data_IF_309888076593
#
_entry.id   IF_309888076593
#
_cell.length_a   1.000
_cell.length_b   1.000
_cell.length_c   1.000
_cell.angle_alpha   90.00
_cell.angle_beta   90.00
_cell.angle_gamma   90.00
#
_symmetry.space_group_name_H-M   'P 1'
#
loop_
_entity.id
_entity.type
_entity.pdbx_description
1 polymer ?
#
# COMPACT_ATOMS: atom_id res chain seq x y z
N UNK A 1 9.30 -2.43 -17.84
CA UNK A 1 9.14 -2.05 -16.33
C UNK A 1 7.71 -2.19 -15.82
N UNK A 2 7.08 -2.97 -15.65
CA UNK A 2 5.70 -2.91 -15.24
C UNK A 2 5.33 -1.76 -14.71
N UNK A 3 3.97 -0.80 -15.28
CA UNK A 3 3.28 0.54 -14.75
C UNK A 3 1.89 0.84 -14.72
N UNK A 4 1.42 1.07 -14.11
CA UNK A 4 0.04 1.64 -14.00
C UNK A 4 0.30 3.56 -13.74
N UNK A 5 -0.65 4.28 -14.66
CA UNK A 5 -1.23 5.53 -14.17
C UNK A 5 -2.31 5.54 -13.35
N UNK A 6 -1.96 6.01 -12.20
CA UNK A 6 -3.40 6.15 -11.25
C UNK A 6 -4.42 7.46 -11.82
N UNK A 7 -5.52 7.70 -11.28
CA UNK A 7 -6.29 8.71 -11.98
C UNK A 7 -5.50 10.36 -11.90
N UNK A 8 -5.04 10.48 -10.92
CA UNK A 8 -3.97 11.45 -11.24
C UNK A 8 -2.71 12.02 -12.65
N UNK A 9 -2.67 10.62 -12.90
CA UNK A 9 -1.54 10.28 -13.58
C UNK A 9 0.05 10.12 -12.62
N UNK A 10 -0.02 9.89 -12.04
CA UNK A 10 1.29 9.18 -10.83
C UNK A 10 0.78 7.86 -11.74
N UNK A 11 2.79 7.98 -12.00
CA UNK A 11 3.06 6.44 -11.95
C UNK A 11 3.20 5.50 -10.85
N UNK A 12 2.43 4.12 -10.49
CA UNK A 12 2.62 3.36 -9.91
C UNK A 12 3.23 1.94 -10.40
N UNK A 13 4.94 1.94 -9.84
CA UNK A 13 5.66 0.46 -10.28
C UNK A 13 5.26 -0.57 -9.49
N UNK A 14 4.37 -1.65 -10.56
CA UNK A 14 4.64 -3.13 -9.92
C UNK A 14 5.34 -4.27 -10.27
N UNK A 15 5.68 -5.09 -9.36
CA UNK A 15 5.94 -6.62 -9.67
C UNK A 15 4.65 -7.82 -9.89
N UNK A 16 4.75 -8.53 -11.06
CA UNK A 16 3.84 -9.52 -10.91
C UNK A 16 4.25 -10.61 -11.60
N UNK A 17 3.87 -11.61 -10.38
CA UNK A 17 4.77 -13.38 -10.91
C UNK A 17 3.93 -14.23 -11.16
N UNK A 18 4.02 -15.64 -11.19
CA UNK A 18 3.34 -16.16 -11.01
C UNK A 18 2.12 -16.15 -11.87
N UNK A 19 0.87 -17.41 -11.66
CA UNK A 19 -0.24 -17.31 -12.10
C UNK A 19 -1.12 -17.60 -10.95
N UNK A 20 -2.49 -17.71 -10.84
CA UNK A 20 -3.44 -18.12 -9.86
C UNK A 20 -4.00 -16.95 -9.44
N UNK A 21 -4.80 -17.42 -7.94
CA UNK A 21 -5.44 -16.70 -7.24
C UNK A 21 -4.20 -15.13 -6.79
N UNK A 22 -4.44 -13.97 -7.34
CA UNK A 22 -4.22 -13.00 -6.60
C UNK A 22 -3.76 -12.76 -5.35
N UNK A 23 -2.23 -12.43 -4.87
CA UNK A 23 -2.63 -11.94 -3.33
C UNK A 23 -1.27 -10.38 -4.04
N UNK A 24 -1.61 -9.67 -3.23
CA UNK A 24 -0.98 -8.14 -3.64
C UNK A 24 -0.35 -7.80 -2.66
N UNK A 25 0.54 -7.28 -2.75
CA UNK A 25 1.27 -6.61 -1.44
C UNK A 25 1.57 -5.16 -0.85
N UNK A 26 1.23 -4.65 0.31
CA UNK A 26 1.22 -3.50 0.36
C UNK A 26 2.59 -3.23 1.48
N UNK A 27 3.84 -2.71 1.05
CA UNK A 27 3.93 -2.34 1.87
C UNK A 27 4.74 -1.27 2.91
N UNK A 28 5.43 -1.71 4.20
CA UNK A 28 5.30 -0.13 5.08
C UNK A 28 6.44 1.13 4.71
N UNK A 29 6.50 1.96 5.29
CA UNK A 29 7.34 3.14 5.22
C UNK A 29 8.89 2.78 5.36
N UNK A 30 9.32 3.61 5.00
CA UNK A 30 10.08 3.59 3.93
C UNK A 30 10.89 2.21 2.91
N UNK A 31 10.07 1.56 2.67
CA UNK A 31 10.29 0.71 2.05
C UNK A 31 9.54 0.75 0.60
N UNK A 32 9.66 -0.98 -0.09
CA UNK A 32 9.56 -0.64 -1.54
C UNK A 32 9.21 -2.08 -1.58
N UNK A 33 8.42 -2.43 -3.15
CA UNK A 33 7.99 -3.54 -3.43
C UNK A 33 8.88 -4.90 -3.04
N UNK A 34 10.27 -4.55 -3.15
CA UNK A 34 11.63 -5.44 -2.90
C UNK A 34 11.46 -5.93 -1.73
N UNK A 35 10.58 -5.87 -0.46
CA UNK A 35 10.69 -6.02 0.77
C UNK A 35 10.24 -7.14 0.84
N UNK A 36 8.91 -7.77 -0.46
CA UNK A 36 8.45 -8.61 -0.61
C UNK A 36 8.79 -9.79 -1.05
N UNK A 37 9.98 -9.74 -2.42
CA UNK A 37 10.39 -10.81 -3.02
C UNK A 37 10.59 -12.04 -2.31
N UNK A 38 10.72 -12.54 -0.92
CA UNK A 38 10.78 -13.43 -0.77
C UNK A 38 9.31 -14.39 -0.73
N UNK A 39 8.65 -13.36 -0.01
CA UNK A 39 6.78 -14.11 0.10
C UNK A 39 6.35 -14.12 -1.59
N UNK A 40 7.04 -13.40 -2.22
CA UNK A 40 6.49 -13.12 -3.48
C UNK A 40 6.59 -14.70 -4.43
N UNK A 41 8.12 -15.18 -4.45
CA UNK A 41 8.76 -16.18 -4.61
C UNK A 41 7.87 -17.13 -4.30
N UNK A 42 7.87 -17.61 -3.04
CA UNK A 42 7.37 -18.66 -1.92
C UNK A 42 5.79 -18.83 -2.43
N UNK A 43 5.12 -18.13 -2.37
CA UNK A 43 3.82 -18.27 -2.94
C UNK A 43 3.33 -18.34 -4.52
N UNK A 44 4.18 -17.84 -5.62
CA UNK A 44 4.81 -18.73 -6.59
C UNK A 44 4.45 -19.45 -6.57
N UNK A 45 5.85 -19.96 -6.28
CA UNK A 45 5.88 -21.52 -5.84
C UNK A 45 4.41 -22.52 -5.87
N UNK A 46 4.01 -21.86 -4.87
CA UNK A 46 2.60 -22.78 -4.89
C UNK A 46 1.36 -22.06 -5.28
N UNK A 47 1.70 -21.92 -6.96
CA UNK A 47 0.42 -21.26 -7.31
C UNK A 47 -0.26 -19.78 -7.46
N UNK A 48 0.08 -19.00 -6.65
CA UNK A 48 -0.44 -17.84 -6.35
C UNK A 48 -0.03 -16.55 -7.43
N UNK A 49 -0.89 -15.91 -8.32
CA UNK A 49 -0.08 -14.60 -8.62
C UNK A 49 0.24 -13.70 -7.58
N UNK A 50 0.95 -13.22 -7.99
CA UNK A 50 2.14 -12.14 -6.46
C UNK A 50 2.01 -10.71 -7.16
N UNK A 51 1.47 -9.88 -6.76
CA UNK A 51 1.70 -8.80 -7.05
C UNK A 51 2.77 -7.68 -6.08
N UNK A 52 3.49 -6.83 -6.18
CA UNK A 52 3.83 -6.14 -4.86
C UNK A 52 4.24 -4.66 -5.61
N UNK A 53 3.49 -3.92 -5.56
CA UNK A 53 3.66 -2.13 -5.92
C UNK A 53 4.91 -1.29 -5.15
N UNK A 54 5.43 -0.28 -5.54
CA UNK A 54 5.86 0.68 -4.78
C UNK A 54 4.66 1.93 -4.30
N UNK A 55 4.60 2.09 -3.30
CA UNK A 55 3.52 3.28 -3.50
C UNK A 55 3.66 4.20 -3.86
N UNK A 56 2.86 5.40 -4.72
CA UNK A 56 3.82 6.52 -4.51
C UNK A 56 4.63 7.72 -3.22
N UNK A 57 5.61 8.23 -4.12
CA UNK A 57 6.59 8.42 -2.96
C UNK A 57 7.93 7.60 -2.79
N UNK A 58 7.53 6.71 -3.02
CA UNK A 58 8.36 5.39 -2.93
C UNK A 58 9.29 4.46 -3.93
N UNK A 59 10.33 4.14 -3.88
CA UNK A 59 10.75 3.37 -4.77
C UNK A 59 11.14 3.63 -6.49
N UNK A 60 10.30 3.29 -7.29
CA UNK A 60 10.46 3.18 -8.23
C UNK A 60 9.16 3.70 -8.71
N UNK A 61 8.06 4.19 -8.30
CA UNK A 61 7.14 5.44 -8.15
C UNK A 61 7.09 6.41 -8.23
N UNK A 62 6.59 7.22 -8.92
CA UNK A 62 6.06 9.03 -9.11
C UNK A 62 6.58 9.40 -7.72
N UNK A 63 6.89 10.37 -7.62
CA UNK A 63 7.45 11.23 -6.71
C UNK A 63 6.90 12.46 -6.13
N UNK A 64 5.25 12.23 -6.27
CA UNK A 64 5.02 13.73 -6.32
C UNK A 64 5.09 13.89 -5.12
N UNK A 65 4.81 15.56 -4.84
CA UNK A 65 4.65 17.04 -3.30
C UNK A 65 3.39 16.84 -2.48
N UNK A 66 2.52 15.87 -3.33
CA UNK A 66 1.03 15.96 -2.44
C UNK A 66 0.67 14.78 -2.95
N UNK A 67 -0.87 14.32 -2.45
CA UNK A 67 -0.88 12.86 -2.34
C UNK A 67 -0.38 12.07 -1.65
N UNK A 68 0.01 12.57 -0.32
CA UNK A 68 1.04 11.36 0.20
C UNK A 68 -0.02 10.88 1.23
N UNK A 69 -1.20 10.51 1.17
CA UNK A 69 -2.15 10.47 2.27
C UNK A 69 -2.77 8.95 1.89
N UNK A 70 -3.49 8.69 3.33
CA UNK A 70 -3.66 6.91 3.21
C UNK A 70 -5.53 6.82 2.20
N UNK A 71 -6.06 8.31 1.95
CA UNK A 71 -6.93 7.94 0.96
C UNK A 71 -6.48 7.68 -0.14
N UNK A 72 -5.26 9.01 -0.95
CA UNK A 72 -5.17 8.55 -2.08
C UNK A 72 -3.82 7.10 -2.02
N UNK A 73 -3.57 6.59 -1.44
CA UNK A 73 -2.82 5.33 -1.28
C UNK A 73 -3.69 4.16 -1.27
N UNK A 74 -4.84 4.17 -0.73
CA UNK A 74 -5.81 3.10 -1.16
C UNK A 74 -6.39 3.66 -2.83
N UNK A 75 -6.73 4.55 -3.10
CA UNK A 75 -7.06 4.83 -4.27
C UNK A 75 -6.51 4.74 -5.43
N UNK A 76 -4.76 4.59 -5.25
CA UNK A 76 -3.92 3.93 -5.64
C UNK A 76 -3.98 2.82 -6.16
N UNK A 77 -4.21 1.77 -4.86
CA UNK A 77 -4.23 0.35 -4.89
C UNK A 77 -5.55 0.00 -5.64
N UNK A 78 -6.85 0.81 -5.40
CA UNK A 78 -7.49 0.35 -6.02
C UNK A 78 -7.54 0.25 -7.80
N UNK A 79 -6.53 1.40 -8.31
CA UNK A 79 -6.32 1.35 -9.63
C UNK A 79 -5.62 0.28 -9.86
N UNK A 80 -4.71 0.04 -9.26
CA UNK A 80 -4.03 -1.43 -9.27
C UNK A 80 -4.39 -2.74 -9.69
N UNK A 81 -5.66 -2.96 -8.95
CA UNK A 81 -6.29 -4.45 -8.52
C UNK A 81 -7.73 -4.03 -9.53
N UNK A 82 -8.01 -2.99 -10.66
CA UNK A 82 -8.87 -2.75 -11.33
C UNK A 82 -7.94 -2.84 -12.41
N UNK A 83 -6.74 -2.16 -13.04
CA UNK A 83 -6.45 -2.67 -14.50
C UNK A 83 -5.80 -3.54 -14.33
N UNK A 84 -4.92 -4.18 -13.25
CA UNK A 84 -4.66 -5.78 -13.42
C UNK A 84 -6.47 -6.94 -13.82
N UNK A 85 -7.08 -6.23 -13.61
CA UNK A 85 -8.74 -6.95 -13.71
C UNK A 85 -8.17 -8.46 -12.17
N UNK A 86 -7.88 -7.96 -11.18
CA UNK A 86 -7.29 -8.55 -9.86
C UNK A 86 -9.29 -8.81 -9.33
N UNK A 87 -9.39 -10.58 -9.30
CA UNK A 87 -10.44 -10.89 -8.69
C UNK A 87 -10.39 -12.11 -7.39
N UNK A 88 -11.22 -12.06 -6.80
CA UNK A 88 -10.91 -12.41 -5.32
C UNK A 88 -9.36 -12.70 -4.76
N UNK A 89 -9.02 -11.21 -4.80
CA UNK A 89 -7.35 -11.02 -4.18
C UNK A 89 -7.32 -11.39 -2.69
N UNK A 90 -5.91 -11.27 -2.44
CA UNK A 90 -5.92 -11.07 -1.36
C UNK A 90 -4.47 -10.45 -0.92
N UNK A 91 -5.38 -8.69 -0.38
CA UNK A 91 -4.18 -7.73 -0.23
C UNK A 91 -3.55 -8.28 1.10
N UNK A 92 -2.15 -7.98 1.29
CA UNK A 92 -1.79 -8.10 2.03
C UNK A 92 -0.75 -6.91 2.95
N UNK A 93 -1.06 -5.93 3.79
CA UNK A 93 -0.39 -4.91 3.85
C UNK A 93 0.68 -5.04 5.57
N UNK A 94 1.60 -4.61 5.92
CA UNK A 94 2.59 -4.46 6.61
C UNK A 94 2.54 -3.02 6.81
N UNK A 95 2.55 -2.87 8.48
CA UNK A 95 2.91 -1.36 8.93
C UNK A 95 1.99 -0.30 8.34
N UNK A 96 2.30 0.30 7.51
CA UNK A 96 1.58 1.63 7.00
C UNK A 96 1.04 1.06 5.80
N UNK A 97 1.32 -0.30 5.40
CA UNK A 97 0.64 -1.01 3.65
C UNK A 97 -0.66 -1.64 4.83
N UNK A 98 -0.69 -2.23 5.96
CA UNK A 98 -1.85 -2.41 6.63
C UNK A 98 -3.01 -1.37 6.88
N UNK A 99 -2.33 -0.11 6.82
CA UNK A 99 -3.53 0.73 6.94
C UNK A 99 -4.10 1.38 5.35
N UNK A 100 -2.83 1.23 4.30
CA UNK A 100 -3.75 1.40 3.20
C UNK A 100 -4.63 -0.32 2.60
N UNK A 101 -3.98 -1.19 3.00
CA UNK A 101 -5.48 -2.16 2.86
C UNK A 101 -6.51 -2.16 3.74
N UNK A 102 -6.62 -1.71 4.87
CA UNK A 102 -7.76 -1.34 5.35
C UNK A 102 -8.60 -0.16 4.81
N UNK A 103 -7.97 1.17 4.49
CA UNK A 103 -8.58 2.15 4.08
C UNK A 103 -9.25 1.47 2.55
N UNK A 104 -8.82 0.81 1.99
CA UNK A 104 -9.07 0.30 0.75
C UNK A 104 -10.46 -0.24 0.62
N UNK A 105 -10.19 -1.46 1.58
CA UNK A 105 -11.70 -2.23 2.09
C UNK A 105 -12.87 -0.61 2.61
N UNK A 106 -12.53 -0.15 3.17
CA UNK A 106 -13.67 0.94 3.38
C UNK A 106 -13.73 1.97 3.10
N UNK A 107 -13.32 1.81 1.45
CA UNK A 107 -13.40 3.22 0.53
C UNK A 107 -13.89 2.47 -0.75
N UNK A 108 -13.61 1.31 -1.18
CA UNK A 108 -13.74 0.78 -2.26
C UNK A 108 -14.82 -0.61 -1.98
N UNK A 109 -14.68 -1.27 -0.69
CA UNK A 109 -15.71 -2.34 -0.24
C UNK A 109 -14.52 -3.89 -0.79
N UNK A 110 -15.69 -4.79 -1.03
CA UNK A 110 -14.94 -5.84 -0.53
C UNK A 110 -15.15 -7.07 -2.06
N UNK A 111 -15.86 -6.21 -3.06
CA UNK A 111 -16.42 -6.84 -4.35
C UNK A 111 -15.26 -7.49 -5.17
N UNK A 112 -13.83 -7.49 -4.73
CA UNK A 112 -12.36 -8.00 -5.72
C UNK A 112 -11.83 -8.41 -4.34
N UNK A 113 -11.78 -8.89 -3.12
CA UNK A 113 -11.35 -9.13 -1.59
C UNK A 113 -12.02 -10.31 -1.61
N UNK A 114 -11.18 -11.46 -1.44
CA UNK A 114 -11.61 -12.62 -0.83
C UNK A 114 -11.18 -12.30 0.83
N UNK A 115 -10.19 -12.40 0.76
CA UNK A 115 -9.93 -12.09 2.59
C UNK A 115 -8.49 -10.61 2.33
N UNK A 116 -8.38 -10.15 3.61
CA UNK A 116 -7.32 -9.60 3.88
C UNK A 116 -5.86 -9.85 5.50
N UNK A 117 -5.21 -9.49 4.92
CA UNK A 117 -4.09 -9.97 6.09
C UNK A 117 -3.70 -8.84 6.61
N UNK A 118 -3.61 -8.19 7.77
CA UNK A 118 -2.96 -6.92 8.27
C UNK A 118 -1.50 -7.92 9.07
N UNK A 119 -0.18 -6.95 8.72
CA UNK A 119 1.25 -7.20 9.67
C UNK A 119 1.75 -6.29 10.43
N UNK A 120 1.49 -6.43 11.48
CA UNK A 120 2.14 -5.53 12.44
C UNK A 120 0.84 -3.80 12.10
N UNK A 121 -0.12 -3.85 11.73
CA UNK A 121 -0.55 -2.36 10.96
C UNK A 121 -0.42 -1.46 11.47
N UNK A 122 -0.60 -0.42 10.87
CA UNK A 122 -0.93 0.88 11.49
C UNK A 122 -2.48 1.15 11.23
N UNK A 123 -3.18 2.02 12.03
CA UNK A 123 -4.44 2.47 11.40
C UNK A 123 -4.38 3.47 10.59
N UNK A 124 -5.54 3.60 9.97
CA UNK A 124 -5.35 4.35 8.55
C UNK A 124 -5.76 5.84 9.00
N UNK A 125 -6.14 5.77 10.00
CA UNK A 125 -6.31 7.07 11.17
C UNK A 125 -5.56 7.48 12.13
N UNK A 126 -4.15 7.65 12.30
CA UNK A 126 -3.19 7.66 13.19
C UNK A 126 -3.11 9.28 14.30
N UNK A 127 -3.92 10.15 13.60
CA UNK A 127 -3.53 11.59 14.28
C UNK A 127 -4.84 11.44 15.03
N UNK A 128 -4.29 12.67 16.67
CA UNK A 128 -5.66 12.75 17.06
C UNK A 128 -6.44 13.76 16.33
N UNK A 129 -7.89 13.49 16.34
CA UNK A 129 -8.51 14.15 16.01
C UNK A 129 -9.95 14.27 16.82
N UNK A 130 -11.35 14.91 16.45
CA UNK A 130 -12.29 14.92 17.29
C UNK A 130 -13.34 13.81 17.36
N UNK A 131 -12.99 12.51 15.89
CA UNK A 131 -12.79 11.21 15.61
C UNK A 131 -12.23 10.95 15.99
N UNK A 132 -10.96 10.82 16.48
CA UNK A 132 -10.17 9.80 16.94
C UNK A 132 -9.34 10.38 18.00
N UNK A 133 -10.14 11.02 19.63
CA UNK A 133 -9.69 11.30 20.77
C UNK A 133 -8.20 10.52 21.18
N UNK A 134 -8.30 9.41 21.35
CA UNK A 134 -6.90 8.55 21.66
C UNK A 134 -5.67 8.57 20.79
N UNK A 135 -5.92 9.10 19.66
CA UNK A 135 -5.03 9.73 18.36
C UNK A 135 -3.06 9.87 18.74
N UNK A 136 -2.77 9.98 18.21
CA UNK A 136 -0.99 10.53 18.06
C UNK A 136 -1.06 11.89 17.84
N UNK A 137 -0.34 12.53 19.02
CA UNK A 137 -0.89 14.31 18.23
C UNK A 137 0.37 14.35 17.28
N UNK A 138 -0.31 15.62 17.00
CA UNK A 138 0.74 16.04 15.81
C UNK A 138 2.34 16.91 16.15
N UNK A 139 2.30 17.35 17.05
CA UNK A 139 3.78 17.20 17.38
C UNK A 139 4.55 16.22 17.33
N UNK A 140 4.30 14.63 17.78
CA UNK A 140 5.01 13.46 17.24
C UNK A 140 5.34 13.10 15.92
N UNK A 141 4.31 13.59 14.93
CA UNK A 141 4.45 13.59 13.47
C UNK A 141 5.54 14.58 13.02
N UNK A 142 5.62 15.53 13.31
CA UNK A 142 6.33 16.97 13.32
C UNK A 142 7.94 16.75 13.73
N UNK A 143 7.88 16.13 14.49
CA UNK A 143 9.42 15.86 15.49
C UNK A 143 10.29 14.50 14.36
N UNK A 144 9.44 13.36 13.93
CA UNK A 144 9.89 12.45 13.24
C UNK A 144 10.30 13.18 11.69
N UNK A 145 9.34 14.06 11.13
CA UNK A 145 9.19 14.68 9.87
C UNK A 145 10.51 15.83 9.76
N UNK A 146 11.18 16.30 11.00
CA UNK A 146 11.95 17.14 11.14
C UNK A 146 13.39 16.40 11.48
N UNK A 147 13.24 15.17 11.73
CA UNK A 147 14.63 14.03 12.34
C UNK A 147 14.60 13.69 11.03
N UNK A 148 13.94 13.44 9.67
CA UNK A 148 13.98 13.03 8.33
C UNK A 148 14.35 13.84 7.64
N UNK A 149 14.05 15.42 7.87
CA UNK A 149 14.63 16.54 7.09
C UNK A 149 15.76 16.74 7.53
N UNK A 150 16.76 16.68 8.73
CA UNK A 150 17.91 16.87 9.41
C UNK A 150 19.05 15.61 8.95
N UNK A 151 18.31 14.51 8.66
CA UNK A 151 19.31 13.85 8.39
C UNK A 151 18.75 12.36 7.34
N UNK A 152 19.54 12.49 6.08
CA UNK A 152 18.75 11.32 5.16
C UNK A 152 19.88 10.46 4.65
#
# INVERSE_FOLDING_TARGET
MSRIAAKDGTEIYYKDWGTGRPVVFSHGWTLSADAWENQMVFLAQYGYRTIAHDRRGHGRSSQPSDGNEMDTYADDLATLIEELDLRDAVPIGHSTGGGEVSRYIGRHGTSRVAKAVLVSAVPPLMLKTEVNPDGTLIEAFDEIRAGVSADR
#
